data_IF_159013128272
#
_entry.id   IF_159013128272
#
_cell.length_a   1.000
_cell.length_b   1.000
_cell.length_c   1.000
_cell.angle_alpha   90.00
_cell.angle_beta   90.00
_cell.angle_gamma   90.00
#
_symmetry.space_group_name_H-M   'P 1'
#
loop_
_entity.id
_entity.type
_entity.pdbx_description
1 polymer ?
#
# COMPACT_ATOMS: atom_id res chain seq x y z
N UNK A 1 15.68 1.30 -22.66
CA UNK A 1 16.81 1.78 -22.12
C UNK A 1 16.09 2.84 -21.64
N UNK A 2 14.64 2.72 -20.79
CA UNK A 2 15.05 2.61 -19.16
C UNK A 2 14.84 3.67 -18.23
N UNK A 3 14.00 4.28 -17.76
CA UNK A 3 14.05 4.40 -16.77
C UNK A 3 12.54 3.58 -15.86
N UNK A 4 13.08 2.36 -15.24
CA UNK A 4 12.86 1.52 -13.94
C UNK A 4 13.65 2.21 -13.12
N UNK A 5 12.37 2.88 -12.07
CA UNK A 5 13.34 2.86 -10.97
C UNK A 5 11.80 3.90 -9.81
N UNK A 6 10.54 3.64 -10.09
CA UNK A 6 9.85 4.42 -9.16
C UNK A 6 8.54 3.14 -8.50
N UNK A 7 9.23 2.04 -8.53
CA UNK A 7 7.73 1.40 -7.86
C UNK A 7 7.93 0.44 -6.67
N UNK A 8 9.16 0.67 -6.34
CA UNK A 8 9.61 0.34 -4.93
C UNK A 8 9.27 1.20 -3.36
N UNK A 9 8.21 1.92 -3.07
CA UNK A 9 7.65 1.79 -1.70
C UNK A 9 6.43 1.77 -1.53
N UNK A 10 5.80 0.68 -1.58
CA UNK A 10 4.43 0.15 -0.51
C UNK A 10 4.55 -0.61 -0.58
N UNK A 11 5.08 -1.11 1.27
CA UNK A 11 5.00 -1.87 1.76
C UNK A 11 4.52 -1.39 3.59
N UNK A 12 3.27 -1.32 3.56
CA UNK A 12 2.69 -1.53 4.81
C UNK A 12 1.28 -1.47 4.55
N UNK A 13 0.15 -2.51 4.29
CA UNK A 13 -1.06 -2.77 4.71
C UNK A 13 -1.30 -4.56 5.49
N UNK A 14 -1.75 -3.91 6.30
CA UNK A 14 -2.23 -5.07 7.46
C UNK A 14 -3.59 -5.76 6.74
N UNK A 15 -3.86 -6.60 7.46
CA UNK A 15 -4.75 -7.40 6.50
C UNK A 15 -6.41 -7.04 6.07
N UNK A 16 -6.45 -6.78 4.87
CA UNK A 16 -7.78 -6.36 4.23
C UNK A 16 -8.11 -7.83 3.27
N UNK A 17 -9.41 -8.46 3.40
CA UNK A 17 -9.89 -9.30 2.27
C UNK A 17 -10.24 -8.82 1.37
N UNK A 18 -8.95 -8.85 -0.21
CA UNK A 18 -9.90 -8.96 -1.61
C UNK A 18 -10.68 -8.19 -2.12
N UNK A 19 -9.68 -7.38 -3.34
CA UNK A 19 -9.98 -7.03 -4.36
C UNK A 19 -10.59 -7.95 -5.18
N UNK A 20 -11.38 -7.65 -5.66
CA UNK A 20 -12.55 -8.26 -6.94
C UNK A 20 -11.85 -7.92 -8.28
N UNK A 21 -10.94 -8.85 -8.67
CA UNK A 21 -11.63 -9.76 -10.40
C UNK A 21 -11.41 -10.85 -10.56
N UNK A 22 -12.50 -11.45 -10.66
CA UNK A 22 -12.86 -13.09 -10.48
C UNK A 22 -13.75 -13.66 -10.41
N UNK A 23 -14.26 -14.63 -11.29
CA UNK A 23 -15.03 -15.82 -11.56
C UNK A 23 -16.02 -15.76 -10.59
N UNK A 24 -16.95 -15.96 -11.10
CA UNK A 24 -18.62 -16.08 -10.10
C UNK A 24 -18.52 -16.77 -9.24
N UNK A 25 -18.03 -17.98 -9.14
CA UNK A 25 -17.15 -19.54 -8.41
C UNK A 25 -16.57 -18.18 -6.97
N UNK A 26 -16.35 -17.81 -6.86
CA UNK A 26 -15.16 -16.96 -5.97
C UNK A 26 -16.32 -15.96 -5.31
N UNK A 27 -17.34 -15.20 -5.92
CA UNK A 27 -18.00 -14.42 -5.36
C UNK A 27 -19.38 -14.96 -4.84
N UNK A 28 -19.66 -16.44 -5.28
CA UNK A 28 -20.52 -17.72 -4.56
C UNK A 28 -19.97 -17.93 -3.62
N UNK A 29 -18.54 -18.23 -3.14
CA UNK A 29 -17.63 -19.20 -2.12
C UNK A 29 -17.74 -17.87 -0.80
N UNK A 30 -17.24 -16.54 -1.42
CA UNK A 30 -17.24 -15.44 -0.22
C UNK A 30 -19.28 -14.77 -0.13
N UNK A 31 -20.10 -15.19 -0.51
CA UNK A 31 -21.46 -15.32 -0.01
C UNK A 31 -21.79 -16.00 0.97
N UNK A 32 -21.47 -17.21 0.07
CA UNK A 32 -21.81 -18.58 1.26
C UNK A 32 -21.29 -18.36 2.86
N UNK A 33 -20.11 -18.27 2.48
CA UNK A 33 -18.85 -17.93 3.92
C UNK A 33 -19.75 -16.87 4.58
N UNK A 34 -19.68 -15.39 4.28
CA UNK A 34 -20.38 -14.86 4.51
C UNK A 34 -21.61 -14.83 5.59
N UNK A 35 -22.52 -15.70 4.90
CA UNK A 35 -23.36 -16.01 5.33
C UNK A 35 -23.36 -17.14 6.44
N UNK A 36 -22.31 -18.33 6.53
CA UNK A 36 -22.39 -19.00 7.24
C UNK A 36 -21.88 -18.08 8.54
N UNK A 37 -20.97 -17.44 8.20
CA UNK A 37 -20.98 -16.25 9.47
C UNK A 37 -21.48 -15.75 10.27
N UNK A 38 -22.31 -14.75 9.77
CA UNK A 38 -23.70 -14.16 9.80
C UNK A 38 -24.46 -15.28 10.42
N UNK A 39 -24.37 -16.43 10.44
CA UNK A 39 -25.44 -17.49 10.55
C UNK A 39 -24.66 -17.72 12.32
N UNK A 40 -23.65 -18.05 12.03
CA UNK A 40 -22.64 -18.51 13.71
C UNK A 40 -22.97 -17.12 14.65
N UNK A 41 -23.10 -16.26 13.99
CA UNK A 41 -23.05 -14.50 14.38
C UNK A 41 -24.41 -14.05 15.16
N UNK A 42 -25.22 -14.63 14.37
CA UNK A 42 -26.94 -14.01 15.10
C UNK A 42 -27.71 -15.32 15.73
N UNK A 43 -26.69 -16.47 16.28
CA UNK A 43 -26.71 -17.67 17.35
C UNK A 43 -27.21 -16.68 18.60
N UNK A 44 -28.10 -17.20 19.51
CA UNK A 44 -28.61 -16.75 20.52
C UNK A 44 -29.22 -15.23 20.69
N UNK A 45 -29.45 -14.70 19.16
CA UNK A 45 -30.30 -13.44 19.12
C UNK A 45 -31.73 -13.97 19.34
N UNK A 46 -32.54 -12.80 19.69
CA UNK A 46 -34.00 -13.00 19.05
C UNK A 46 -34.97 -11.72 18.44
N UNK A 47 -36.41 -11.41 18.76
CA UNK A 47 -36.75 -10.47 17.76
C UNK A 47 -36.41 -9.08 18.52
N UNK A 48 -35.71 -8.66 19.21
CA UNK A 48 -35.43 -7.71 19.74
C UNK A 48 -36.55 -7.05 20.61
N UNK A 49 -37.54 -7.59 20.68
CA UNK A 49 -38.77 -6.63 20.72
C UNK A 49 -38.95 -7.24 22.74
N UNK A 50 -38.04 -7.64 23.22
CA UNK A 50 -38.04 -6.99 25.22
C UNK A 50 -38.69 -7.89 25.63
N UNK A 51 -39.26 -8.72 25.23
CA UNK A 51 -40.23 -10.16 26.19
C UNK A 51 -40.69 -11.52 24.98
N UNK A 52 -39.06 -12.01 24.87
CA UNK A 52 -38.71 -13.25 24.27
C UNK A 52 -39.73 -14.20 24.39
N UNK A 53 -40.90 -14.65 25.40
CA UNK A 53 -41.70 -15.51 26.16
C UNK A 53 -43.06 -15.15 24.83
N UNK A 54 -43.43 -13.94 25.06
CA UNK A 54 -44.26 -13.62 24.12
C UNK A 54 -44.20 -13.22 22.86
N UNK A 55 -42.91 -13.40 21.88
CA UNK A 55 -42.78 -13.76 20.81
C UNK A 55 -42.31 -15.11 20.34
N UNK A 56 -41.84 -16.02 21.34
CA UNK A 56 -41.83 -17.70 20.69
C UNK A 56 -43.28 -18.40 20.52
N UNK A 57 -43.89 -17.99 21.56
CA UNK A 57 -45.58 -17.61 21.61
C UNK A 57 -46.01 -17.42 20.03
N UNK A 58 -45.95 -16.38 19.70
CA UNK A 58 -46.88 -15.77 18.42
C UNK A 58 -46.43 -16.17 17.18
N UNK A 59 -44.55 -15.62 17.02
CA UNK A 59 -43.95 -15.75 16.09
C UNK A 59 -42.89 -16.89 15.77
N UNK A 60 -42.91 -17.53 16.66
CA UNK A 60 -42.15 -18.85 16.68
C UNK A 60 -40.42 -18.54 17.16
N UNK A 61 -39.91 -19.37 16.63
CA UNK A 61 -38.33 -19.46 17.30
C UNK A 61 -37.69 -18.39 16.39
N UNK A 62 -37.33 -17.81 16.83
CA UNK A 62 -36.36 -16.90 16.18
C UNK A 62 -35.81 -17.50 14.83
N UNK A 63 -34.30 -18.81 15.95
CA UNK A 63 -33.36 -19.47 14.88
C UNK A 63 -34.05 -20.29 13.80
N UNK A 64 -35.25 -20.22 13.31
CA UNK A 64 -35.85 -20.68 11.58
C UNK A 64 -36.25 -19.41 11.46
N UNK A 65 -36.43 -18.27 12.00
CA UNK A 65 -37.62 -16.94 11.69
C UNK A 65 -37.14 -16.51 10.26
N UNK A 66 -37.66 -16.08 8.99
CA UNK A 66 -37.21 -15.28 8.33
C UNK A 66 -36.65 -13.47 8.89
N UNK A 67 -36.75 -13.19 9.48
CA UNK A 67 -35.91 -12.31 10.41
C UNK A 67 -34.70 -12.47 10.45
N UNK A 68 -34.25 -14.00 11.11
CA UNK A 68 -33.11 -14.08 11.26
C UNK A 68 -32.67 -14.26 10.04
N UNK A 69 -32.96 -14.76 8.93
CA UNK A 69 -32.24 -14.68 7.39
C UNK A 69 -32.11 -13.41 6.69
N UNK A 70 -33.25 -12.20 6.85
CA UNK A 70 -32.74 -11.29 6.48
C UNK A 70 -31.95 -10.30 7.39
N UNK A 71 -31.29 -10.49 8.26
CA UNK A 71 -29.92 -10.21 9.27
C UNK A 71 -28.80 -10.90 8.76
N UNK A 72 -29.01 -11.92 8.53
CA UNK A 72 -27.84 -12.32 8.02
C UNK A 72 -27.66 -12.01 6.25
N UNK A 73 -28.38 -12.07 5.71
CA UNK A 73 -28.20 -11.65 4.09
C UNK A 73 -27.76 -10.15 3.68
N UNK A 74 -28.84 -9.31 5.09
CA UNK A 74 -27.75 -7.83 4.97
C UNK A 74 -26.04 -8.00 5.69
N UNK A 75 -26.05 -8.32 6.13
CA UNK A 75 -24.29 -8.56 6.80
C UNK A 75 -23.85 -9.59 5.63
N UNK A 76 -23.94 -9.90 4.43
CA UNK A 76 -23.12 -10.43 3.61
C UNK A 76 -22.10 -9.53 2.81
N UNK A 77 -22.45 -8.27 2.54
CA UNK A 77 -21.60 -7.58 1.69
C UNK A 77 -20.91 -6.92 2.61
N UNK A 78 -20.46 -6.59 3.95
CA UNK A 78 -20.50 -5.64 5.13
C UNK A 78 -18.89 -5.22 5.00
N UNK A 79 -17.99 -6.34 5.27
CA UNK A 79 -16.85 -6.58 4.69
C UNK A 79 -16.18 -6.01 3.33
N UNK A 80 -17.19 -5.65 2.21
CA UNK A 80 -16.28 -5.65 0.71
C UNK A 80 -16.20 -4.31 0.43
N UNK A 81 -15.18 -3.40 -0.21
CA UNK A 81 -14.64 -2.26 -0.40
C UNK A 81 -15.64 -2.24 -1.14
N UNK A 82 -16.02 -2.88 -2.83
CA UNK A 82 -17.50 -2.62 -3.21
C UNK A 82 -18.54 -3.24 -3.73
N UNK A 83 -18.71 -2.76 -2.15
CA UNK A 83 -20.62 -3.12 -1.96
C UNK A 83 -21.62 -3.31 -3.10
N UNK A 84 -21.53 -2.42 -3.46
CA UNK A 84 -22.46 -2.36 -4.65
C UNK A 84 -22.56 -3.78 -5.86
N UNK A 85 -21.17 -4.15 -6.13
CA UNK A 85 -21.18 -4.96 -7.22
C UNK A 85 -21.82 -6.27 -6.16
N UNK A 86 -21.23 -6.21 -5.08
CA UNK A 86 -21.55 -7.63 -3.73
C UNK A 86 -22.74 -8.28 -3.68
N UNK A 87 -23.79 -6.71 -3.72
CA UNK A 87 -25.42 -6.59 -3.62
C UNK A 87 -25.76 -7.37 -4.82
N UNK A 88 -25.73 -6.61 -6.06
CA UNK A 88 -25.49 -7.01 -7.64
C UNK A 88 -25.56 -8.75 -7.70
N UNK A 89 -24.60 -8.82 -7.50
CA UNK A 89 -24.25 -10.59 -7.17
C UNK A 89 -25.24 -11.71 -6.32
N UNK A 90 -25.62 -10.53 -4.87
CA UNK A 90 -26.72 -11.14 -4.23
C UNK A 90 -28.03 -11.53 -4.33
N UNK A 91 -28.53 -10.28 -5.62
CA UNK A 91 -29.18 -10.22 -5.91
C UNK A 91 -29.47 -11.35 -7.04
N UNK A 92 -28.45 -11.85 -7.72
CA UNK A 92 -28.63 -13.18 -8.49
C UNK A 92 -28.78 -14.25 -8.05
N UNK A 93 -28.45 -14.44 -6.83
CA UNK A 93 -28.53 -16.00 -5.54
C UNK A 93 -29.81 -16.33 -4.78
N UNK A 94 -30.34 -14.55 -4.46
CA UNK A 94 -31.44 -15.26 -3.54
C UNK A 94 -32.37 -15.67 -3.08
N UNK A 95 -33.16 -16.14 -4.68
CA UNK A 95 -34.09 -16.97 -4.74
C UNK A 95 -33.42 -18.59 -4.35
N UNK A 96 -32.12 -18.69 -4.52
CA UNK A 96 -31.31 -20.00 -4.18
C UNK A 96 -31.22 -19.59 -2.58
N UNK A 97 -30.84 -18.42 -1.70
CA UNK A 97 -30.57 -18.88 -0.33
C UNK A 97 -31.76 -18.81 0.10
N UNK A 98 -32.85 -18.23 -0.05
CA UNK A 98 -34.34 -18.46 0.07
C UNK A 98 -34.90 -20.09 0.29
N UNK A 99 -34.71 -20.30 -0.76
CA UNK A 99 -35.23 -21.96 -0.94
C UNK A 99 -34.26 -22.35 0.23
N UNK A 100 -33.18 -22.51 -0.02
CA UNK A 100 -32.49 -23.16 1.02
C UNK A 100 -32.86 -22.83 2.47
N UNK A 101 -33.32 -21.91 2.85
CA UNK A 101 -33.54 -21.34 4.18
C UNK A 101 -34.76 -21.94 4.41
N UNK A 102 -35.95 -21.76 3.92
CA UNK A 102 -37.02 -22.31 3.71
C UNK A 102 -37.58 -23.85 3.70
N UNK A 103 -36.75 -24.04 2.71
CA UNK A 103 -37.33 -25.95 1.58
C UNK A 103 -36.26 -26.57 3.31
N UNK A 104 -34.70 -26.19 3.28
CA UNK A 104 -33.70 -27.88 3.64
C UNK A 104 -33.10 -27.28 5.14
N UNK A 105 -32.96 -26.11 5.33
CA UNK A 105 -32.79 -25.74 6.98
C UNK A 105 -33.89 -26.26 7.48
N UNK A 106 -35.10 -25.61 7.57
CA UNK A 106 -36.26 -25.55 8.50
C UNK A 106 -36.96 -26.38 8.50
N UNK A 107 -36.54 -27.56 7.18
CA UNK A 107 -37.27 -29.66 7.47
C UNK A 107 -36.25 -30.03 7.81
N UNK A 108 -35.19 -30.53 8.16
CA UNK A 108 -33.61 -31.19 8.45
C UNK A 108 -33.38 -30.73 9.03
N UNK A 109 -32.72 -31.35 10.89
CA UNK A 109 -32.71 -31.08 11.53
C UNK A 109 -30.86 -30.25 11.48
N UNK A 110 -30.50 -29.44 11.35
CA UNK A 110 -29.53 -28.52 11.94
C UNK A 110 -27.68 -29.37 11.29
N UNK A 111 -28.07 -28.74 10.09
CA UNK A 111 -26.39 -29.04 9.58
C UNK A 111 -26.36 -27.97 8.13
N UNK A 112 -25.78 -26.98 8.65
CA UNK A 112 -25.24 -25.76 7.97
C UNK A 112 -23.75 -26.34 7.04
N UNK A 113 -23.16 -27.70 8.09
CA UNK A 113 -21.76 -28.42 7.06
C UNK A 113 -22.26 -28.58 5.80
N UNK A 114 -21.79 -28.55 4.54
CA UNK A 114 -21.64 -28.23 3.36
C UNK A 114 -22.80 -27.37 2.64
N UNK A 115 -22.79 -26.27 3.55
CA UNK A 115 -23.74 -25.17 2.36
C UNK A 115 -23.00 -24.73 1.64
N UNK A 116 -22.07 -24.23 1.47
CA UNK A 116 -20.84 -23.61 0.90
C UNK A 116 -20.99 -24.45 -0.93
N UNK A 117 -21.08 -25.97 -0.85
CA UNK A 117 -20.90 -26.65 -1.76
C UNK A 117 -22.11 -26.66 -2.48
N UNK A 118 -23.13 -27.04 -1.83
CA UNK A 118 -24.90 -26.66 -2.27
C UNK A 118 -25.15 -25.46 -2.79
N UNK A 119 -24.59 -24.61 -2.68
CA UNK A 119 -25.12 -23.60 -2.67
C UNK A 119 -24.51 -23.16 -4.07
N UNK A 120 -23.08 -23.06 -4.00
CA UNK A 120 -22.09 -22.90 -5.25
C UNK A 120 -21.74 -23.73 -6.10
N UNK A 121 -22.08 -25.03 -5.80
CA UNK A 121 -21.71 -26.59 -6.85
C UNK A 121 -23.28 -26.88 -7.60
N UNK A 122 -24.17 -27.04 -6.53
CA UNK A 122 -25.40 -27.85 -6.85
C UNK A 122 -26.43 -26.93 -7.44
N UNK A 123 -26.95 -25.72 -6.70
CA UNK A 123 -27.60 -24.54 -6.95
C UNK A 123 -27.41 -23.66 -8.05
N UNK A 124 -26.29 -22.68 -7.92
CA UNK A 124 -26.02 -22.09 -8.60
C UNK A 124 -25.24 -22.48 -9.77
N UNK A 125 -24.66 -23.17 -9.36
CA UNK A 125 -23.42 -24.27 -10.10
C UNK A 125 -22.73 -23.35 -10.96
N UNK A 126 -22.10 -21.80 -10.15
CA UNK A 126 -20.64 -21.24 -10.25
C UNK A 126 -19.00 -22.11 -9.99
N UNK A 127 -19.73 -22.76 -9.38
CA UNK A 127 -18.47 -23.41 -8.93
C UNK A 127 -18.64 -24.99 -9.42
N UNK A 128 -17.33 -25.69 -9.34
CA UNK A 128 -17.28 -27.44 -9.62
C UNK A 128 -16.49 -27.99 -8.24
N UNK A 129 -17.09 -29.11 -8.24
CA UNK A 129 -16.93 -29.85 -7.50
C UNK A 129 -15.32 -29.49 -7.20
N UNK A 130 -14.88 -30.35 -5.62
CA UNK A 130 -13.39 -30.66 -4.90
C UNK A 130 -12.77 -31.64 -5.96
N UNK A 131 -11.78 -31.05 -6.32
CA UNK A 131 -10.80 -31.73 -7.07
C UNK A 131 -11.08 -32.27 -8.67
N UNK A 132 -11.43 -30.78 -9.56
CA UNK A 132 -12.20 -30.26 -10.98
C UNK A 132 -12.13 -29.32 -11.17
N UNK A 133 -11.93 -28.95 -12.22
CA UNK A 133 -11.64 -27.63 -12.64
C UNK A 133 -12.24 -27.08 -14.12
N UNK A 134 -11.93 -25.96 -14.92
CA UNK A 134 -12.66 -25.40 -15.94
C UNK A 134 -14.44 -25.93 -16.22
N UNK A 135 -14.75 -25.25 -17.77
CA UNK A 135 -15.87 -24.77 -17.95
C UNK A 135 -17.17 -26.07 -17.70
N UNK A 136 -16.28 -27.48 -17.47
CA UNK A 136 -16.94 -28.49 -17.36
C UNK A 136 -16.58 -29.39 -16.55
N UNK A 137 -16.11 -28.80 -15.42
CA UNK A 137 -15.84 -29.43 -14.03
C UNK A 137 -14.97 -30.98 -14.47
N UNK A 138 -14.01 -30.80 -14.98
CA UNK A 138 -13.18 -32.06 -15.41
C UNK A 138 -12.08 -32.15 -14.17
N UNK A 139 -12.07 -33.40 -14.15
CA UNK A 139 -11.00 -33.96 -13.23
C UNK A 139 -9.52 -33.39 -13.18
N UNK A 140 -9.38 -32.96 -11.95
CA UNK A 140 -7.79 -32.37 -11.65
C UNK A 140 -6.63 -33.96 -11.61
N UNK A 141 -5.53 -33.88 -12.82
CA UNK A 141 -4.71 -34.11 -12.27
C UNK A 141 -4.63 -34.84 -10.64
N UNK A 142 -3.40 -35.72 -10.84
CA UNK A 142 -2.87 -36.28 -9.20
C UNK A 142 -2.19 -35.03 -8.89
N UNK A 143 -1.90 -34.29 -8.78
CA UNK A 143 -0.74 -32.92 -8.15
C UNK A 143 -0.48 -33.63 -7.18
N UNK A 144 1.19 -33.66 -6.99
CA UNK A 144 1.55 -34.55 -5.34
C UNK A 144 1.50 -33.34 -4.02
N UNK A 145 0.99 -34.10 -3.37
CA UNK A 145 0.82 -32.98 -2.13
C UNK A 145 1.70 -33.47 -0.61
N UNK A 146 2.36 -32.86 -0.55
CA UNK A 146 2.29 -31.39 -0.37
C UNK A 146 2.97 -30.44 -1.36
N UNK A 147 3.63 -31.18 -2.48
CA UNK A 147 4.14 -30.44 -3.74
C UNK A 147 3.70 -29.46 -4.28
N UNK A 148 2.01 -29.60 -4.75
CA UNK A 148 1.46 -28.63 -5.77
C UNK A 148 0.25 -28.75 -5.50
N UNK A 149 -0.59 -27.84 -6.07
CA UNK A 149 -1.75 -27.76 -6.13
C UNK A 149 -2.41 -27.43 -7.93
N UNK A 150 -3.57 -28.62 -8.24
CA UNK A 150 -4.18 -28.59 -9.26
C UNK A 150 -4.79 -26.67 -9.75
N UNK A 151 -4.51 -25.94 -10.47
CA UNK A 151 -4.76 -24.84 -11.20
C UNK A 151 -6.35 -24.96 -11.72
N UNK A 152 -6.97 -23.95 -10.95
CA UNK A 152 -8.32 -23.90 -11.14
C UNK A 152 -9.23 -24.83 -10.28
N UNK A 153 -8.58 -25.70 -9.38
CA UNK A 153 -9.28 -26.03 -8.38
C UNK A 153 -10.61 -25.97 -7.72
N UNK A 154 -11.85 -26.79 -8.03
CA UNK A 154 -13.17 -26.20 -7.56
C UNK A 154 -13.46 -25.12 -8.19
N UNK A 155 -13.31 -24.82 -9.48
CA UNK A 155 -13.76 -23.70 -9.67
C UNK A 155 -13.94 -23.68 -11.61
N UNK A 156 -14.81 -23.16 -11.95
CA UNK A 156 -14.86 -23.22 -13.77
C UNK A 156 -13.89 -22.47 -14.84
N UNK A 157 -13.20 -21.81 -13.89
CA UNK A 157 -11.68 -21.51 -14.60
C UNK A 157 -10.36 -22.42 -14.26
N UNK A 158 -9.11 -21.65 -15.04
CA UNK A 158 -8.00 -22.55 -14.58
C UNK A 158 -7.98 -23.83 -15.75
N UNK A 159 -6.35 -24.20 -15.68
CA UNK A 159 -5.93 -25.03 -17.19
C UNK A 159 -5.55 -26.51 -16.61
N UNK A 160 -5.94 -26.57 -15.18
CA UNK A 160 -5.90 -28.07 -14.76
C UNK A 160 -4.46 -28.43 -14.41
N UNK A 161 -3.44 -27.64 -14.70
CA UNK A 161 -2.01 -28.18 -14.92
C UNK A 161 -2.09 -27.31 -13.14
N UNK A 162 -0.79 -28.49 -12.85
CA UNK A 162 -0.08 -28.50 -11.30
C UNK A 162 0.69 -26.99 -11.24
N UNK A 163 0.43 -26.32 -9.99
CA UNK A 163 0.92 -25.47 -9.86
C UNK A 163 2.08 -26.00 -8.54
N UNK A 164 3.29 -26.20 -8.65
CA UNK A 164 4.42 -26.40 -7.78
C UNK A 164 4.57 -25.30 -6.69
N UNK A 165 4.77 -25.74 -5.72
CA UNK A 165 5.09 -25.37 -4.68
C UNK A 165 6.57 -24.84 -4.74
N UNK A 166 7.34 -23.83 -3.83
CA UNK A 166 8.58 -23.71 -3.43
C UNK A 166 9.95 -25.05 -3.64
N UNK A 167 10.64 -24.95 -4.41
CA UNK A 167 11.42 -26.51 -3.71
C UNK A 167 10.79 -27.47 -4.86
N UNK A 168 9.67 -27.76 -5.55
CA UNK A 168 9.03 -28.69 -6.37
C UNK A 168 8.54 -28.19 -7.93
N UNK A 169 9.23 -29.58 -8.81
CA UNK A 169 8.87 -29.30 -10.23
C UNK A 169 8.43 -30.37 -10.73
N UNK A 170 8.52 -30.45 -12.27
CA UNK A 170 7.97 -31.21 -12.90
C UNK A 170 6.23 -31.08 -13.24
N UNK A 171 5.26 -32.10 -14.34
CA UNK A 171 4.04 -31.38 -14.30
C UNK A 171 3.32 -32.27 -13.06
N UNK A 172 3.76 -32.61 -12.50
CA UNK A 172 2.71 -33.10 -11.14
C UNK A 172 3.40 -32.91 -10.24
N UNK A 173 4.66 -32.16 -10.05
CA UNK A 173 5.10 -31.95 -8.87
C UNK A 173 5.79 -32.54 -7.92
N UNK A 174 5.93 -33.60 -8.64
CA UNK A 174 6.73 -35.20 -8.23
C UNK A 174 8.18 -34.71 -7.97
N UNK A 175 8.97 -33.70 -8.33
CA UNK A 175 10.79 -33.89 -8.58
C UNK A 175 11.20 -32.58 -7.27
N UNK A 176 12.09 -33.00 -7.24
CA UNK A 176 12.53 -31.79 -6.60
C UNK A 176 13.78 -30.69 -7.61
N UNK A 177 13.60 -29.38 -7.14
CA UNK A 177 14.56 -28.92 -7.88
C UNK A 177 16.27 -28.57 -7.17
N UNK A 178 16.64 -29.46 -7.81
CA UNK A 178 18.24 -29.40 -7.20
C UNK A 178 18.95 -28.49 -7.21
N UNK A 179 18.67 -27.26 -7.80
CA UNK A 179 19.76 -26.43 -7.79
C UNK A 179 19.67 -25.46 -6.98
N UNK A 180 18.76 -25.41 -5.61
CA UNK A 180 18.19 -24.59 -4.50
C UNK A 180 17.65 -25.25 -3.82
N UNK A 181 17.28 -26.52 -3.49
CA UNK A 181 16.52 -27.31 -2.40
C UNK A 181 17.53 -29.01 -2.73
N UNK A 182 16.94 -29.79 -1.71
CA UNK A 182 17.47 -31.24 -1.42
C UNK A 182 16.42 -32.28 -1.44
N UNK A 183 15.98 -33.56 -1.84
CA UNK A 183 15.81 -34.23 -1.09
C UNK A 183 15.71 -34.87 0.10
N UNK A 184 14.93 -35.23 1.34
CA UNK A 184 15.31 -35.64 2.32
C UNK A 184 14.98 -37.06 2.50
N UNK A 185 16.24 -37.81 3.01
CA UNK A 185 16.32 -39.50 2.63
C UNK A 185 15.33 -40.12 3.83
N UNK A 186 14.31 -39.11 4.11
CA UNK A 186 13.01 -40.24 5.45
C UNK A 186 12.22 -40.40 4.73
N UNK A 187 11.40 -41.67 4.16
CA UNK A 187 10.42 -42.58 3.83
C UNK A 187 9.56 -42.09 2.73
N UNK A 188 9.37 -42.75 1.71
CA UNK A 188 7.42 -43.19 0.98
C UNK A 188 7.24 -41.41 0.54
N UNK A 189 7.78 -40.66 0.34
CA UNK A 189 7.18 -38.95 0.31
C UNK A 189 8.46 -38.41 -0.04
N UNK A 190 8.00 -37.54 -1.19
CA UNK A 190 9.31 -36.48 -1.59
C UNK A 190 8.97 -35.17 -0.91
N UNK A 191 9.85 -34.75 -0.06
CA UNK A 191 9.94 -34.02 0.56
C UNK A 191 11.47 -32.66 0.46
N UNK A 192 11.08 -32.06 -0.52
CA UNK A 192 12.31 -31.02 -1.30
C UNK A 192 12.51 -29.40 -0.18
N UNK A 193 13.39 -29.90 0.80
CA UNK A 193 13.99 -28.90 1.52
C UNK A 193 15.00 -27.71 1.02
N UNK A 194 14.83 -26.49 1.41
CA UNK A 194 15.67 -25.67 0.89
C UNK A 194 17.12 -25.59 1.51
N UNK A 195 18.26 -25.86 0.64
CA UNK A 195 19.68 -25.59 0.83
C UNK A 195 19.90 -24.15 1.88
N UNK A 196 21.32 -24.80 2.35
CA UNK A 196 21.24 -23.57 3.47
C UNK A 196 21.61 -22.46 2.52
N UNK A 197 21.91 -20.90 2.87
CA UNK A 197 21.41 -19.13 2.40
C UNK A 197 23.08 -19.39 1.46
N UNK A 198 23.65 -19.97 1.85
CA UNK A 198 25.33 -19.61 1.75
C UNK A 198 25.88 -20.68 0.80
N UNK A 199 24.75 -21.48 -0.25
CA UNK A 199 24.83 -22.37 -1.69
C UNK A 199 24.96 -22.02 -2.32
N UNK A 200 25.72 -21.51 -3.41
CA UNK A 200 25.47 -21.01 -4.92
C UNK A 200 25.08 -22.02 -5.80
N UNK A 201 24.82 -23.27 -5.53
CA UNK A 201 24.20 -24.21 -6.20
C UNK A 201 24.23 -25.58 -6.11
N UNK A 202 23.05 -26.10 -5.26
CA UNK A 202 22.46 -27.56 -5.02
C UNK A 202 23.52 -27.75 -3.67
N UNK A 203 22.95 -28.44 -2.76
CA UNK A 203 23.34 -29.19 -1.76
C UNK A 203 22.76 -30.72 -1.10
N UNK A 204 23.13 -31.21 -0.49
CA UNK A 204 23.21 -32.32 0.02
C UNK A 204 22.45 -32.41 1.45
N UNK A 205 21.85 -31.37 2.13
CA UNK A 205 21.51 -31.02 3.21
C UNK A 205 21.36 -29.66 3.93
N UNK A 206 20.74 -29.75 4.72
CA UNK A 206 20.56 -27.66 4.90
C UNK A 206 21.45 -27.24 5.43
N UNK A 207 22.55 -27.44 6.14
CA UNK A 207 23.80 -26.92 6.92
C UNK A 207 25.06 -26.33 5.65
N UNK A 208 25.61 -25.56 5.72
CA UNK A 208 26.41 -25.14 5.06
C UNK A 208 27.68 -25.76 4.39
N UNK A 209 27.66 -27.29 5.39
CA UNK A 209 28.69 -28.04 5.37
C UNK A 209 28.00 -28.57 4.20
N UNK A 210 26.94 -28.81 4.32
CA UNK A 210 26.46 -29.98 2.49
C UNK A 210 26.21 -28.91 1.12
N UNK A 211 26.59 -27.50 1.39
CA UNK A 211 26.74 -26.92 -0.39
C UNK A 211 27.25 -27.72 -1.12
N UNK A 212 27.63 -27.43 -2.21
CA UNK A 212 28.16 -28.32 -3.53
C UNK A 212 29.21 -27.12 -3.71
N UNK A 213 28.92 -25.86 -4.03
CA UNK A 213 29.37 -24.64 -3.51
C UNK A 213 28.67 -23.21 -2.54
N UNK A 214 30.31 -22.79 -2.55
CA UNK A 214 29.54 -21.51 -1.58
C UNK A 214 28.71 -20.32 -2.38
N UNK A 215 27.97 -19.84 -1.92
CA UNK A 215 27.50 -18.59 -2.55
C UNK A 215 28.26 -17.07 -2.73
N UNK A 216 28.01 -16.26 -3.91
CA UNK A 216 28.74 -15.09 -3.20
C UNK A 216 28.97 -14.02 -1.77
N UNK A 217 29.56 -13.76 -1.72
CA UNK A 217 29.83 -13.36 -0.09
C UNK A 217 29.83 -14.35 0.78
N UNK A 218 30.34 -15.95 0.34
CA UNK A 218 31.11 -16.66 0.90
C UNK A 218 32.01 -17.53 1.10
N UNK A 219 32.89 -18.13 2.29
CA UNK A 219 34.30 -18.59 1.31
C UNK A 219 34.33 -19.81 1.57
N UNK A 220 35.04 -20.65 1.55
CA UNK A 220 35.09 -22.41 2.15
C UNK A 220 35.96 -22.01 3.30
N UNK A 221 35.47 -23.00 4.40
CA UNK A 221 36.28 -22.78 5.48
C UNK A 221 36.25 -24.81 5.82
N UNK A 222 37.91 -24.96 6.17
CA UNK A 222 38.02 -26.50 6.68
C UNK A 222 38.81 -26.69 8.01
N UNK A 223 38.54 -25.55 8.99
CA UNK A 223 39.10 -25.51 9.87
C UNK A 223 38.83 -26.06 11.19
N UNK A 224 38.66 -27.58 11.48
CA UNK A 224 38.11 -27.79 12.79
C UNK A 224 36.92 -28.06 13.36
N UNK A 225 36.61 -26.88 13.53
CA UNK A 225 35.22 -27.01 14.41
C UNK A 225 34.18 -25.95 13.31
N UNK A 226 35.00 -25.54 11.90
CA UNK A 226 34.09 -24.89 11.04
C UNK A 226 34.15 -25.34 9.50
N UNK A 227 33.55 -26.00 9.13
CA UNK A 227 33.45 -26.92 7.61
C UNK A 227 32.32 -26.15 7.34
N UNK A 228 32.63 -25.82 6.24
CA UNK A 228 31.60 -25.12 5.39
C UNK A 228 31.51 -23.99 4.49
N UNK A 229 30.51 -23.75 4.30
CA UNK A 229 30.47 -21.75 3.19
C UNK A 229 30.51 -21.11 5.06
N UNK A 230 31.52 -20.33 5.09
CA UNK A 230 31.44 -19.07 5.90
C UNK A 230 30.94 -17.90 5.85
N UNK A 231 30.43 -17.09 6.62
CA UNK A 231 30.25 -15.62 5.96
C UNK A 231 31.79 -14.49 5.70
N UNK A 232 31.85 -14.11 4.58
CA UNK A 232 32.80 -13.26 4.52
C UNK A 232 32.70 -12.10 5.02
N UNK A 233 33.13 -11.22 6.20
CA UNK A 233 32.72 -10.28 6.70
C UNK A 233 33.49 -8.92 5.58
N UNK A 234 33.34 -8.71 5.43
CA UNK A 234 33.82 -7.17 4.28
C UNK A 234 33.52 -5.91 5.58
N UNK A 235 33.12 -6.26 6.16
CA UNK A 235 33.06 -4.80 7.22
C UNK A 235 34.58 -4.64 7.67
N UNK A 236 35.18 -5.68 7.66
CA UNK A 236 36.86 -5.40 8.09
C UNK A 236 37.48 -4.66 7.03
N UNK A 237 37.24 -4.71 5.63
CA UNK A 237 37.88 -3.72 5.33
C UNK A 237 37.73 -2.31 4.97
N UNK A 238 37.12 -2.18 5.87
CA UNK A 238 35.52 -0.71 5.91
C UNK A 238 35.37 -0.71 4.49
N UNK A 239 34.38 -1.09 3.98
CA UNK A 239 33.62 -0.53 2.14
C UNK A 239 32.99 0.72 2.07
N UNK A 240 32.45 1.17 3.07
CA UNK A 240 31.74 2.21 3.46
C UNK A 240 32.04 3.45 3.73
N UNK A 241 31.78 4.62 3.51
CA UNK A 241 32.06 5.78 3.84
C UNK A 241 32.43 6.34 5.00
N UNK A 242 33.30 6.15 6.21
CA UNK A 242 33.32 6.23 7.39
C UNK A 242 32.64 7.58 7.93
N UNK A 243 32.50 8.53 7.35
CA UNK A 243 31.93 10.00 7.87
C UNK A 243 30.43 10.15 7.80
N UNK A 244 29.92 8.96 7.03
CA UNK A 244 28.49 9.24 6.81
C UNK A 244 27.61 7.97 7.31
N UNK A 245 28.13 6.61 6.76
CA UNK A 245 27.81 5.83 6.98
C UNK A 245 28.88 4.65 8.23
N UNK A 246 28.30 3.44 9.11
CA UNK A 246 28.63 2.32 9.50
C UNK A 246 28.49 1.43 8.53
N UNK A 247 29.46 0.19 8.76
CA UNK A 247 29.23 -0.69 7.91
C UNK A 247 28.67 -2.00 8.82
N UNK A 248 27.68 -2.89 8.14
CA UNK A 248 26.83 -3.60 8.89
C UNK A 248 26.98 -4.82 8.39
N UNK A 249 27.84 -5.74 8.78
CA UNK A 249 27.80 -7.56 8.12
C UNK A 249 26.17 -7.87 7.86
N UNK A 250 26.32 -8.89 7.01
CA UNK A 250 25.04 -9.21 7.28
C UNK A 250 25.25 -11.27 6.36
N UNK A 251 24.48 -11.83 6.46
CA UNK A 251 24.89 -12.88 5.82
C UNK A 251 24.57 -13.31 4.11
N UNK A 252 25.88 -12.86 3.53
CA UNK A 252 25.97 -13.19 2.11
C UNK A 252 26.50 -11.48 2.02
N UNK A 253 26.81 -10.66 2.15
CA UNK A 253 27.03 -9.04 2.12
C UNK A 253 26.85 -8.02 3.62
N UNK A 254 27.35 -6.96 2.81
CA UNK A 254 27.33 -6.52 3.98
C UNK A 254 26.22 -4.97 3.14
N UNK A 255 25.72 -3.87 4.49
CA UNK A 255 25.05 -2.93 4.71
C UNK A 255 25.72 -1.32 4.77
N UNK A 256 25.92 -0.71 4.13
CA UNK A 256 26.45 0.86 4.64
C UNK A 256 25.23 1.07 5.19
N UNK A 257 25.04 1.11 6.31
CA UNK A 257 23.83 2.13 6.82
C UNK A 257 24.86 3.43 7.86
N UNK A 258 23.52 4.80 7.34
CA UNK A 258 23.71 5.98 7.34
C UNK A 258 23.94 6.27 9.03
N UNK A 259 24.57 7.30 9.65
CA UNK A 259 25.03 7.53 11.21
C UNK A 259 23.97 8.02 11.40
N UNK A 260 23.40 7.91 12.73
CA UNK A 260 22.21 9.44 13.00
C UNK A 260 22.88 10.75 12.76
N UNK A 261 21.95 11.74 12.55
CA UNK A 261 22.34 12.72 12.25
C UNK A 261 23.15 13.62 13.20
N UNK A 262 23.08 13.46 14.32
CA UNK A 262 24.21 13.88 15.62
C UNK A 262 25.50 13.84 14.52
N UNK A 263 25.74 12.62 14.21
CA UNK A 263 27.33 12.01 14.37
C UNK A 263 27.81 12.16 13.12
N UNK A 264 29.21 12.78 13.04
CA UNK A 264 30.20 13.18 11.99
C UNK A 264 31.14 11.75 11.55
N UNK A 265 30.62 10.82 12.52
CA UNK A 265 31.00 9.34 12.45
C UNK A 265 30.85 8.65 13.17
N UNK A 266 30.26 7.42 13.02
CA UNK A 266 29.88 6.41 13.86
C UNK A 266 30.07 4.66 14.11
N UNK A 267 29.97 3.99 15.25
CA UNK A 267 29.92 2.90 14.34
C UNK A 267 28.71 2.15 14.82
N UNK A 268 27.72 2.70 14.94
CA UNK A 268 26.17 2.25 14.78
C UNK A 268 25.53 3.13 14.46
N UNK A 269 24.01 2.70 14.50
CA UNK A 269 22.72 3.44 14.26
C UNK A 269 22.09 4.66 14.89
N UNK A 270 22.56 4.68 16.20
CA UNK A 270 22.26 5.18 17.30
C UNK A 270 23.48 6.75 17.72
N UNK A 271 22.56 7.71 18.48
CA UNK A 271 23.35 8.77 18.96
C UNK A 271 24.68 8.28 19.77
N UNK A 272 24.02 7.27 20.52
CA UNK A 272 25.13 6.65 21.43
C UNK A 272 26.43 6.04 20.55
N UNK A 273 26.37 5.55 19.56
CA UNK A 273 27.22 5.18 18.42
C UNK A 273 27.96 5.88 17.64
N UNK A 274 27.94 7.40 17.86
CA UNK A 274 28.52 8.44 17.54
C UNK A 274 30.20 8.53 18.20
N UNK A 275 31.47 8.32 17.42
CA UNK A 275 32.28 8.03 17.59
C UNK A 275 32.96 9.52 17.65
N UNK A 276 32.05 10.61 16.97
CA UNK A 276 32.30 12.41 17.16
C UNK A 276 30.58 13.03 16.43
N UNK A 277 30.58 14.30 16.89
CA UNK A 277 29.73 14.86 16.88
C UNK A 277 29.45 15.44 15.40
N UNK A 278 28.13 16.01 14.93
CA UNK A 278 28.33 16.79 13.80
C UNK A 278 28.16 18.38 14.39
N UNK A 279 28.39 19.17 13.67
CA UNK A 279 28.11 20.84 14.09
C UNK A 279 26.80 20.90 14.45
N UNK A 280 26.26 22.02 15.64
CA UNK A 280 25.03 21.97 16.35
C UNK A 280 25.09 21.05 17.26
N UNK A 281 26.15 19.83 17.47
CA UNK A 281 25.38 18.83 18.99
C UNK A 281 27.21 18.42 19.66
N UNK A 282 27.31 18.63 20.81
CA UNK A 282 28.27 17.44 21.64
C UNK A 282 28.26 16.78 22.49
N UNK A 283 29.69 16.39 23.00
CA UNK A 283 29.51 15.09 23.37
C UNK A 283 28.57 15.80 25.18
N UNK A 284 27.06 15.06 25.35
CA UNK A 284 26.86 15.05 26.27
C UNK A 284 26.97 14.38 27.69
N UNK A 285 26.49 13.96 28.71
CA UNK A 285 26.34 13.21 29.95
C UNK A 285 26.67 11.91 29.02
N UNK A 286 27.19 10.96 29.58
CA UNK A 286 27.12 9.43 28.93
C UNK A 286 27.85 9.28 27.52
N UNK A 287 28.69 10.17 26.79
CA UNK A 287 29.39 9.94 25.83
C UNK A 287 28.46 9.80 24.25
N UNK A 288 26.79 10.64 24.89
CA UNK A 288 26.33 11.26 23.53
C UNK A 288 26.28 11.92 22.67
N UNK A 289 25.56 11.82 21.41
CA UNK A 289 25.77 13.57 20.72
C UNK A 289 24.34 13.88 21.32
N UNK A 290 25.02 15.01 22.06
CA UNK A 290 23.40 16.08 22.36
C UNK A 290 23.17 17.64 21.79
N UNK A 291 22.27 17.92 21.46
CA UNK A 291 21.90 19.34 20.57
C UNK A 291 22.34 19.91 21.55
N UNK A 292 22.93 20.94 20.89
CA UNK A 292 23.65 22.41 21.42
C UNK A 292 22.59 23.29 21.41
N UNK A 293 22.22 23.54 22.64
CA UNK A 293 21.13 24.70 22.56
C UNK A 293 22.09 26.51 22.44
N UNK A 294 21.85 26.35 21.10
CA UNK A 294 23.14 27.49 20.79
C UNK A 294 22.16 28.90 21.33
N UNK A 295 20.93 29.11 21.50
CA UNK A 295 20.14 30.00 21.71
C UNK A 295 20.78 30.39 23.67
N UNK A 296 21.13 29.55 24.63
CA UNK A 296 21.43 29.41 26.23
C UNK A 296 22.71 29.45 26.14
N UNK A 297 23.56 28.97 25.31
CA UNK A 297 25.16 29.40 24.93
C UNK A 297 25.66 30.66 25.00
N UNK A 298 24.68 31.17 23.82
CA UNK A 298 25.52 32.58 23.42
C UNK A 298 24.10 33.59 22.88
N UNK A 299 24.14 34.59 24.16
CA UNK A 299 23.11 35.00 24.35
C UNK A 299 22.99 36.51 23.11
N UNK A 300 24.24 36.68 22.38
CA UNK A 300 24.54 37.21 20.92
C UNK A 300 24.49 36.70 19.44
N UNK A 301 23.96 35.57 19.85
CA UNK A 301 23.78 34.48 18.70
C UNK A 301 22.92 35.30 17.42
N UNK A 302 21.95 35.89 18.16
CA UNK A 302 20.75 36.65 17.11
C UNK A 302 21.31 38.41 17.03
N UNK A 303 21.54 38.79 16.21
CA UNK A 303 21.94 40.11 15.75
C UNK A 303 20.36 40.68 16.72
N UNK A 304 21.21 41.70 17.45
CA UNK A 304 20.66 42.48 18.62
C UNK A 304 19.33 43.33 18.60
N UNK A 305 18.42 43.63 19.51
CA UNK A 305 17.08 44.14 19.68
C UNK A 305 16.14 43.69 18.92
N UNK A 306 15.41 43.08 18.97
CA UNK A 306 13.68 43.26 18.07
C UNK A 306 13.75 41.27 17.82
N UNK A 307 15.33 40.74 17.90
CA UNK A 307 14.54 39.38 18.14
C UNK A 307 14.81 38.25 18.81
N UNK A 308 13.96 37.05 18.37
CA UNK A 308 13.50 36.05 19.01
C UNK A 308 14.75 34.56 18.76
N UNK A 309 15.57 34.35 19.55
CA UNK A 309 16.25 32.66 19.20
C UNK A 309 15.31 31.91 19.48
N UNK A 310 15.39 30.74 18.88
CA UNK A 310 14.57 29.62 18.95
C UNK A 310 15.20 28.47 18.51
N UNK A 311 15.63 27.89 19.50
CA UNK A 311 16.65 26.32 19.16
C UNK A 311 15.91 25.43 18.40
N UNK A 312 16.74 24.43 17.66
CA UNK A 312 16.35 23.73 16.65
C UNK A 312 17.39 22.48 16.91
N UNK A 313 16.85 21.46 16.35
CA UNK A 313 17.57 19.95 16.64
C UNK A 313 18.74 20.35 15.29
N UNK A 314 20.06 20.23 15.68
CA UNK A 314 21.40 20.45 15.20
C UNK A 314 21.34 21.88 14.40
N UNK A 315 20.57 23.24 15.26
CA UNK A 315 21.00 24.45 14.47
C UNK A 315 20.30 25.70 15.54
N UNK A 316 20.15 26.63 15.55
CA UNK A 316 19.11 27.84 15.95
C UNK A 316 18.49 28.88 15.01
N UNK A 317 17.50 29.08 15.62
CA UNK A 317 16.66 29.85 14.71
C UNK A 317 16.61 31.33 15.01
N UNK A 318 16.85 32.59 14.65
CA UNK A 318 16.49 34.13 14.81
C UNK A 318 15.16 34.10 14.17
N UNK A 319 14.39 34.84 14.59
CA UNK A 319 13.35 35.47 14.29
C UNK A 319 12.28 36.57 14.86
N UNK A 320 12.13 37.65 14.26
CA UNK A 320 11.63 38.79 14.93
C UNK A 320 10.14 38.62 15.38
N UNK A 321 10.74 39.27 16.84
CA UNK A 321 9.47 39.52 18.11
C UNK A 321 8.20 39.89 17.69
N UNK A 322 7.05 39.28 17.90
CA UNK A 322 6.25 39.99 18.52
C UNK A 322 5.96 41.87 17.73
N UNK A 323 5.48 42.01 16.97
CA UNK A 323 5.44 43.85 16.88
C UNK A 323 6.72 44.22 15.72
N UNK A 324 7.73 43.59 15.34
CA UNK A 324 8.80 43.61 14.33
C UNK A 324 8.50 42.92 13.05
N UNK A 325 9.47 43.43 12.09
CA UNK A 325 9.81 42.80 10.27
C UNK A 325 10.94 43.14 10.48
N UNK A 326 11.08 41.72 9.51
CA UNK A 326 12.62 41.26 8.78
C UNK A 326 13.18 42.55 7.73
N UNK A 327 13.98 43.37 8.00
CA UNK A 327 14.46 43.98 7.01
C UNK A 327 15.83 43.82 6.68
N UNK A 328 16.40 44.40 5.69
CA UNK A 328 18.18 44.04 4.93
C UNK A 328 19.16 44.55 6.04
N UNK A 329 18.27 45.17 7.72
CA UNK A 329 19.41 45.77 8.86
C UNK A 329 18.70 44.92 9.84
N UNK A 330 18.24 44.08 9.76
CA UNK A 330 17.93 43.59 11.23
C UNK A 330 15.78 43.71 11.25
N UNK A 331 15.57 43.48 12.15
CA UNK A 331 14.30 43.26 12.88
C UNK A 331 13.73 44.85 13.54
N UNK A 332 12.96 45.18 12.82
CA UNK A 332 12.11 46.91 13.01
C UNK A 332 10.83 46.58 13.45
N UNK A 333 10.31 47.88 14.52
CA UNK A 333 8.77 48.05 15.01
C UNK A 333 8.45 48.35 13.82
N UNK A 334 7.07 47.21 14.19
CA UNK A 334 5.97 47.36 12.94
C UNK A 334 4.67 48.63 13.50
N UNK A 335 5.15 49.98 13.47
CA UNK A 335 4.00 50.79 14.01
C UNK A 335 2.92 50.78 14.00
N UNK A 336 1.96 50.32 14.73
CA UNK A 336 0.33 50.73 13.94
C UNK A 336 -0.40 51.59 14.36
N UNK A 337 -0.68 52.50 13.65
CA UNK A 337 -1.64 53.90 13.47
C UNK A 337 -2.72 53.10 13.69
N UNK A 338 -3.10 53.47 15.12
CA UNK A 338 -4.50 53.58 15.46
C UNK A 338 -5.07 55.03 15.10
N UNK A 339 -5.91 55.28 14.20
CA UNK A 339 -7.22 56.79 14.26
C UNK A 339 -8.38 56.10 14.91
N UNK A 340 -8.59 56.71 16.34
CA UNK A 340 -9.79 57.28 16.63
C UNK A 340 -9.79 58.46 16.04
N UNK A 341 -11.20 58.94 15.37
CA UNK A 341 -12.76 58.97 15.76
C UNK A 341 -13.00 60.37 16.60
N UNK A 342 -14.16 61.63 16.30
CA UNK A 342 -14.65 61.72 15.36
C UNK A 342 -14.70 63.57 15.06
N UNK A 343 -15.55 64.47 14.28
CA UNK A 343 -16.55 64.20 13.68
C UNK A 343 -16.63 65.52 13.17
N UNK A 344 -17.30 65.59 11.93
CA UNK A 344 -18.62 66.14 10.82
C UNK A 344 -17.81 67.61 10.38
N UNK A 345 -18.03 67.95 9.36
CA UNK A 345 -19.33 67.88 8.58
C UNK A 345 -19.05 67.36 6.79
N UNK A 346 -20.16 67.75 5.81
CA UNK A 346 -20.37 66.98 4.50
C UNK A 346 -21.14 68.38 4.00
N UNK A 347 -20.63 68.21 2.80
CA UNK A 347 -20.87 68.97 1.19
C UNK A 347 -20.21 69.55 0.47
N UNK A 348 -19.84 69.10 -1.20
CA UNK A 348 -20.86 68.51 -1.96
C UNK A 348 -19.84 68.15 -3.19
N UNK A 349 -20.78 67.28 -3.79
CA UNK A 349 -20.41 66.99 -5.54
C UNK A 349 -19.12 67.17 -6.37
N UNK A 350 -19.08 65.85 -6.65
CA UNK A 350 -19.42 64.67 -7.92
C UNK A 350 -19.16 65.12 -9.32
N UNK A 351 -18.63 64.17 -9.80
CA UNK A 351 -18.44 64.30 -11.11
C UNK A 351 -16.73 63.75 -11.63
N UNK A 352 -16.07 62.92 -12.27
CA UNK A 352 -16.38 61.41 -12.82
C UNK A 352 -15.16 60.64 -12.95
N UNK A 353 -15.11 59.32 -13.09
CA UNK A 353 -14.68 58.27 -13.90
C UNK A 353 -13.41 57.43 -13.27
N UNK A 354 -13.67 56.34 -12.88
CA UNK A 354 -12.51 55.18 -12.65
C UNK A 354 -10.98 55.17 -12.99
N UNK A 355 -10.33 55.04 -11.67
CA UNK A 355 -9.80 53.49 -11.34
C UNK A 355 -9.71 52.57 -10.45
N UNK A 356 -9.77 51.83 -9.75
CA UNK A 356 -9.62 50.90 -9.13
C UNK A 356 -8.17 50.25 -9.24
N UNK A 357 -7.12 50.37 -8.51
CA UNK A 357 -6.17 49.28 -8.59
C UNK A 357 -5.67 49.25 -7.34
N UNK A 358 -6.11 48.24 -6.39
CA UNK A 358 -5.64 47.55 -5.60
C UNK A 358 -5.31 46.35 -5.70
N UNK A 359 -3.47 45.53 -6.31
CA UNK A 359 -3.47 44.38 -5.85
C UNK A 359 -2.99 44.25 -4.62
N UNK A 360 -3.27 43.38 -3.78
CA UNK A 360 -3.39 42.22 -3.54
C UNK A 360 -2.70 40.97 -3.76
N UNK A 361 -2.63 40.67 -2.45
CA UNK A 361 -1.46 39.03 -2.68
C UNK A 361 -2.99 38.06 -2.98
N UNK A 362 -4.33 37.90 -3.20
CA UNK A 362 -4.77 37.54 -3.99
C UNK A 362 -5.47 37.78 -5.39
N UNK A 363 -4.76 38.07 -5.76
CA UNK A 363 -4.66 38.90 -7.04
C UNK A 363 -3.14 37.70 -7.77
N UNK A 364 -2.19 37.74 -7.22
CA UNK A 364 -1.41 36.68 -7.72
C UNK A 364 -1.66 35.13 -7.28
N UNK A 365 -2.86 34.88 -6.07
CA UNK A 365 -3.62 33.21 -6.29
C UNK A 365 -3.91 33.23 -7.21
N UNK A 366 -5.06 34.04 -7.35
CA UNK A 366 -6.33 34.55 -8.30
C UNK A 366 -5.91 34.23 -9.58
N UNK A 367 -4.59 34.64 -10.08
CA UNK A 367 -4.04 34.77 -11.44
C UNK A 367 -3.56 33.81 -11.67
N UNK A 368 -2.77 32.72 -10.51
CA UNK A 368 -2.45 31.37 -10.54
C UNK A 368 -3.86 30.53 -10.93
N UNK A 369 -5.20 30.63 -10.15
CA UNK A 369 -6.19 29.77 -10.28
C UNK A 369 -6.99 29.96 -11.93
N UNK A 370 -6.93 30.82 -12.19
CA UNK A 370 -7.55 31.38 -13.19
C UNK A 370 -6.41 31.17 -14.92
N UNK A 371 -5.29 30.98 -14.67
CA UNK A 371 -4.02 30.63 -15.57
C UNK A 371 -4.33 29.03 -15.78
N UNK A 372 -4.14 28.65 -14.37
CA UNK A 372 -4.69 26.99 -14.60
C UNK A 372 -5.99 26.80 -14.87
N UNK A 373 -7.36 27.33 -14.62
CA UNK A 373 -8.33 26.88 -15.06
C UNK A 373 -8.88 27.28 -16.53
N UNK A 374 -8.04 28.55 -17.82
CA UNK A 374 -8.03 28.64 -18.50
C UNK A 374 -6.89 27.66 -19.58
N UNK A 375 -5.88 26.96 -18.78
CA UNK A 375 -5.20 26.16 -19.72
C UNK A 375 -5.94 24.94 -19.41
N UNK A 376 -6.33 24.47 -18.20
CA UNK A 376 -6.80 23.24 -17.77
C UNK A 376 -8.64 22.92 -18.50
N UNK A 377 -9.60 24.40 -19.14
CA UNK A 377 -10.76 24.43 -20.04
C UNK A 377 -9.89 24.21 -21.31
N UNK A 378 -8.58 24.42 -22.09
CA UNK A 378 -8.32 24.07 -23.14
C UNK A 378 -8.03 22.75 -23.57
N UNK A 379 -7.70 21.99 -22.49
CA UNK A 379 -7.52 20.69 -22.37
C UNK A 379 -8.69 19.61 -22.53
N UNK A 380 -9.89 20.04 -21.74
CA UNK A 380 -11.21 19.44 -21.43
C UNK A 380 -12.09 20.32 -22.51
N UNK A 381 -11.82 20.77 -23.67
CA UNK A 381 -12.38 21.44 -24.81
C UNK A 381 -11.72 20.45 -25.50
N UNK A 382 -10.76 19.96 -26.21
CA UNK A 382 -10.13 18.88 -26.32
C UNK A 382 -9.90 17.77 -26.47
N UNK A 383 -10.60 17.32 -25.47
CA UNK A 383 -11.10 16.06 -25.22
C UNK A 383 -12.33 15.61 -25.68
N UNK A 384 -13.45 16.86 -25.20
CA UNK A 384 -14.66 16.81 -25.63
C UNK A 384 -14.81 17.09 -27.61
N UNK A 385 -14.03 17.34 -27.80
CA UNK A 385 -13.54 17.61 -29.46
C UNK A 385 -13.63 16.23 -30.30
N UNK A 386 -12.64 15.63 -29.17
CA UNK A 386 -11.75 14.48 -29.83
C UNK A 386 -13.53 13.10 -29.47
N UNK A 387 -14.25 13.47 -28.01
CA UNK A 387 -15.23 12.44 -28.14
C UNK A 387 -15.93 12.78 -29.03
N UNK A 388 -16.33 14.02 -29.93
CA UNK A 388 -17.55 14.78 -31.06
C UNK A 388 -16.94 13.85 -32.12
N UNK A 389 -15.04 13.97 -32.20
CA UNK A 389 -14.83 13.18 -33.81
C UNK A 389 -15.01 11.79 -33.77
N UNK A 390 -14.77 11.12 -32.60
CA UNK A 390 -14.99 9.50 -32.30
C UNK A 390 -16.08 9.59 -32.62
N UNK A 391 -16.73 10.07 -32.01
CA UNK A 391 -18.23 9.45 -32.41
C UNK A 391 -18.59 10.28 -33.84
N UNK A 392 -18.30 10.70 -34.67
CA UNK A 392 -18.92 11.34 -36.00
C UNK A 392 -17.71 9.78 -37.07
N UNK A 393 -16.81 9.76 -36.58
CA UNK A 393 -15.62 8.77 -37.16
C UNK A 393 -16.23 7.70 -37.46
N UNK A 394 -17.64 6.91 -36.84
CA UNK A 394 -17.92 5.90 -37.00
C UNK A 394 -16.96 4.18 -37.29
N UNK A 395 -16.00 4.44 -36.10
CA UNK A 395 -15.79 2.96 -36.60
C UNK A 395 -14.32 2.82 -37.71
N UNK A 396 -13.86 4.21 -37.68
CA UNK A 396 -12.37 4.14 -39.01
C UNK A 396 -11.26 3.98 -37.53
N UNK A 397 -10.32 2.82 -37.30
CA UNK A 397 -9.33 2.69 -36.80
C UNK A 397 -7.92 3.47 -37.04
N UNK A 398 -7.83 3.74 -38.66
CA UNK A 398 -6.45 4.43 -38.72
C UNK A 398 -6.89 6.51 -38.51
N UNK A 399 -8.05 6.51 -38.59
CA UNK A 399 -8.49 7.88 -38.23
C UNK A 399 -8.37 8.12 -36.66
N UNK A 400 -8.84 7.55 -35.80
CA UNK A 400 -9.47 7.81 -35.01
C UNK A 400 -7.31 7.57 -33.49
N UNK A 401 -6.75 6.59 -34.51
CA UNK A 401 -4.97 6.59 -34.11
C UNK A 401 -4.17 7.68 -34.67
N UNK A 402 -4.56 8.22 -35.51
CA UNK A 402 -4.12 9.10 -36.23
C UNK A 402 -4.28 10.46 -35.47
N UNK A 403 -5.45 10.98 -35.10
CA UNK A 403 -6.04 11.95 -34.09
C UNK A 403 -5.55 11.56 -32.64
N UNK A 404 -5.08 10.31 -32.24
CA UNK A 404 -4.48 10.31 -30.87
C UNK A 404 -3.24 10.58 -30.72
N UNK A 405 -2.77 10.60 -31.78
CA UNK A 405 -1.10 10.50 -31.96
C UNK A 405 -0.59 12.14 -32.09
N UNK A 406 -1.12 12.61 -32.76
CA UNK A 406 -1.77 14.41 -32.76
C UNK A 406 -1.96 15.23 -31.52
N UNK A 407 -3.01 14.30 -30.68
CA UNK A 407 -3.64 15.28 -29.70
C UNK A 407 -2.04 14.53 -28.52
N UNK A 408 -1.80 13.58 -28.59
CA UNK A 408 -0.87 13.16 -27.83
C UNK A 408 0.45 14.09 -27.78
N UNK A 409 0.83 14.29 -28.85
CA UNK A 409 2.29 15.18 -29.60
C UNK A 409 1.97 16.71 -28.86
N UNK A 410 0.48 17.40 -29.04
CA UNK A 410 -0.04 18.45 -28.51
C UNK A 410 0.48 18.85 -27.40
N UNK A 411 0.02 17.52 -26.35
CA UNK A 411 0.29 17.88 -25.32
C UNK A 411 1.19 17.76 -24.80
N UNK A 412 2.29 16.93 -25.40
CA UNK A 412 3.79 16.86 -24.97
C UNK A 412 4.38 18.21 -25.02
N UNK A 413 4.22 18.65 -26.47
CA UNK A 413 4.15 20.17 -26.77
C UNK A 413 4.17 21.32 -25.62
N UNK A 414 3.26 20.74 -25.10
CA UNK A 414 2.44 21.94 -24.15
C UNK A 414 3.35 21.90 -22.99
N UNK A 415 3.67 20.81 -22.40
CA UNK A 415 4.01 20.62 -21.37
C UNK A 415 5.32 21.05 -21.04
N UNK A 416 5.98 20.86 -22.49
CA UNK A 416 7.27 21.47 -22.43
C UNK A 416 7.26 23.02 -22.36
N UNK A 417 6.60 23.50 -23.09
CA UNK A 417 6.35 25.13 -22.52
C UNK A 417 5.66 25.44 -21.49
N UNK A 418 5.20 24.64 -20.69
CA UNK A 418 4.82 25.01 -18.86
C UNK A 418 5.79 24.81 -17.88
N UNK A 419 6.94 23.67 -18.62
CA UNK A 419 8.04 23.36 -17.96
C UNK A 419 9.12 25.03 -18.07
N UNK A 420 9.14 25.61 -19.69
CA UNK A 420 9.81 26.31 -19.70
C UNK A 420 9.28 27.86 -19.32
N UNK A 421 8.37 27.52 -18.59
CA UNK A 421 7.64 28.95 -17.92
C UNK A 421 7.83 28.67 -16.51
N UNK A 422 7.97 28.23 -16.08
CA UNK A 422 8.85 27.51 -14.32
C UNK A 422 9.83 27.74 -14.07
N UNK A 423 10.84 27.64 -15.12
CA UNK A 423 12.32 27.52 -15.02
C UNK A 423 12.99 29.01 -14.73
N UNK A 424 11.78 29.93 -15.98
CA UNK A 424 12.17 31.50 -16.05
C UNK A 424 11.71 32.02 -15.06
N UNK A 425 11.45 31.84 -13.71
CA UNK A 425 10.70 32.89 -12.61
C UNK A 425 11.22 32.43 -11.42
N UNK A 426 12.65 32.03 -11.29
CA UNK A 426 13.83 31.81 -10.36
C UNK A 426 14.60 32.63 -10.32
#
# INVERSE_FOLDING_TARGET
MLPLLAVLLNSIICPTLTIYPGDDCNKCRHAAKSFILGFHKSAGKNFGGGNSLWEEKHLGSYSVSEVRYHDIVEGICSDVKQAVKCHEFLESIEHHLEDWWLKDYRSYANKIEGFEEDLCVTRTKFCCPSSSFGNSCLPCPPCYFPGGRCDGNGTRSGTGSCICNDGYTGELCDKCTFETHFQSHNDSSISCLRCHLSCSGGCSGPFPENCSACASGWTEMDSGDQRGCVDINECVDSPCNRSTHFCLNKPGSYECVPCHSACNKCSGPTANDCESCASGYQRGNGDVCEDINECNADSNICNSEGELCTNTVGSFKCDCKSGYKRTSSGCVLAVKSEKGSKTSDKFETKSTVHNINSRNRNTQRIIWTVTYTKEFLKYSASLAAFGTFCWFAKGHPFAIMFASLLIGLYVYLQSINFDFVFTNQK
#
